data_IF_678838771464
#
_entry.id   IF_678838771464
#
_cell.length_a   1.000
_cell.length_b   1.000
_cell.length_c   1.000
_cell.angle_alpha   90.00
_cell.angle_beta   90.00
_cell.angle_gamma   90.00
#
_symmetry.space_group_name_H-M   'P 1'
#
loop_
_entity.id
_entity.type
_entity.pdbx_description
1 polymer ?
#
# COMPACT_ATOMS: atom_id res chain seq x y z
N UNK A 1 -8.95 12.60 0.32
CA UNK A 1 -9.81 12.07 0.62
C UNK A 1 -9.80 10.06 0.67
N UNK A 2 -10.78 9.81 0.87
CA UNK A 2 -10.89 8.49 0.66
C UNK A 2 -11.72 8.29 -0.64
N UNK A 3 -11.06 7.58 -1.69
CA UNK A 3 -10.86 6.99 -3.20
C UNK A 3 -11.46 5.85 -3.30
N UNK A 4 -12.24 4.53 -3.74
CA UNK A 4 -13.12 3.69 -3.95
C UNK A 4 -11.69 3.07 -4.91
N UNK A 5 -11.28 2.28 -4.99
CA UNK A 5 -10.34 1.72 -5.73
C UNK A 5 -10.26 0.39 -5.78
N UNK A 6 -10.94 -0.95 -6.47
CA UNK A 6 -10.33 -2.23 -6.93
C UNK A 6 -10.21 -2.53 -8.46
N UNK A 7 -8.78 -2.26 -8.62
CA UNK A 7 -8.48 -2.39 -9.77
C UNK A 7 -8.53 -3.69 -10.74
N UNK A 8 -9.21 -4.85 -9.15
CA UNK A 8 -9.18 -6.60 -9.40
C UNK A 8 -9.85 -5.97 -10.49
N UNK A 9 -9.75 -7.33 -11.70
CA UNK A 9 -9.65 -7.29 -12.95
C UNK A 9 -11.60 -7.98 -13.27
N UNK A 10 -11.97 -8.95 -11.83
CA UNK A 10 -13.01 -9.23 -11.80
C UNK A 10 -13.85 -8.71 -10.58
N UNK A 11 -13.20 -7.39 -10.46
CA UNK A 11 -14.29 -6.49 -9.20
C UNK A 11 -14.27 -7.07 -7.71
N UNK A 12 -13.23 -8.18 -7.58
CA UNK A 12 -13.68 -8.93 -6.02
C UNK A 12 -12.62 -8.29 -5.26
N UNK A 13 -12.97 -8.65 -3.82
CA UNK A 13 -12.23 -8.23 -2.85
C UNK A 13 -11.13 -9.96 -2.43
N UNK A 14 -10.46 -10.31 -2.82
CA UNK A 14 -9.81 -11.33 -2.53
C UNK A 14 -8.41 -11.16 -2.18
N UNK A 15 -8.45 -10.80 -0.70
CA UNK A 15 -6.69 -10.59 -0.31
C UNK A 15 -5.60 -9.99 -0.73
N UNK A 16 -5.56 -8.98 -1.71
CA UNK A 16 -5.12 -8.42 -2.87
C UNK A 16 -4.57 -7.37 -2.70
N UNK A 17 -4.82 -6.79 -1.28
CA UNK A 17 -4.14 -5.53 -1.08
C UNK A 17 -3.19 -5.16 -0.96
N UNK A 18 -1.99 -6.02 -0.93
CA UNK A 18 -0.61 -5.26 -1.65
C UNK A 18 -0.37 -5.54 -3.05
N UNK A 19 -1.37 -6.28 -3.59
CA UNK A 19 -1.23 -5.94 -5.17
C UNK A 19 -2.11 -4.94 -6.04
N UNK A 20 -3.27 -4.26 -5.30
CA UNK A 20 -3.46 -3.19 -5.23
C UNK A 20 -2.76 -1.84 -5.00
N UNK A 21 -2.40 -1.72 -3.73
CA UNK A 21 -1.66 -0.82 -3.71
C UNK A 21 -0.24 -0.91 -4.44
N UNK A 22 0.55 -1.93 -4.60
CA UNK A 22 1.94 -1.76 -5.55
C UNK A 22 1.15 -1.33 -6.84
N UNK A 23 -0.08 -1.50 -7.62
CA UNK A 23 -0.74 -1.26 -8.77
C UNK A 23 -0.96 0.48 -9.01
N UNK A 24 -1.41 0.84 -7.58
CA UNK A 24 -1.43 2.14 -7.77
C UNK A 24 -0.42 3.07 -7.37
N UNK A 25 1.11 2.28 -7.01
CA UNK A 25 2.21 3.50 -6.65
C UNK A 25 2.85 3.38 -7.52
N UNK A 26 2.70 2.08 -8.17
CA UNK A 26 3.78 2.30 -9.57
C UNK A 26 3.15 2.49 -11.04
N UNK A 27 2.02 3.01 -10.99
CA UNK A 27 1.16 3.67 -11.85
C UNK A 27 0.99 2.54 -13.31
N UNK A 28 0.60 1.62 -12.21
CA UNK A 28 0.24 -0.24 -13.24
C UNK A 28 -0.85 -0.44 -13.55
N UNK A 29 -0.97 -1.45 -13.75
CA UNK A 29 -2.72 -2.32 -13.40
C UNK A 29 -2.56 -3.53 -12.47
N UNK A 30 -3.80 -3.86 -12.64
CA UNK A 30 -3.74 -5.37 -11.15
C UNK A 30 -2.69 -6.33 -11.56
N UNK A 31 -2.83 -6.80 -12.97
CA UNK A 31 -2.41 -7.84 -13.61
C UNK A 31 -1.00 -8.08 -13.24
N UNK A 32 -0.56 -6.38 -14.00
CA UNK A 32 1.49 -6.37 -14.21
C UNK A 32 1.43 -6.19 -12.24
N UNK A 33 1.26 -6.01 -11.60
CA UNK A 33 1.28 -5.22 -10.35
C UNK A 33 1.48 -7.15 -9.39
N UNK A 34 0.43 -7.68 -9.63
CA UNK A 34 0.88 -9.28 -9.46
C UNK A 34 1.37 -10.05 -9.91
N UNK A 35 1.98 -10.15 -11.38
CA UNK A 35 3.13 -10.47 -12.27
C UNK A 35 4.05 -10.46 -11.10
N UNK A 36 4.20 -8.87 -10.80
CA UNK A 36 5.40 -8.39 -10.62
C UNK A 36 5.89 -9.14 -9.38
N UNK A 37 4.76 -9.14 -8.41
CA UNK A 37 5.08 -9.49 -6.93
C UNK A 37 5.13 -11.33 -6.92
N UNK A 38 4.41 -11.80 -7.50
CA UNK A 38 4.37 -13.54 -7.86
C UNK A 38 5.89 -13.51 -8.27
N UNK A 39 6.52 -12.79 -9.80
CA UNK A 39 7.36 -13.18 -9.60
C UNK A 39 8.84 -13.27 -8.74
N UNK A 40 8.74 -12.18 -8.47
CA UNK A 40 9.68 -11.69 -7.00
C UNK A 40 9.28 -12.61 -5.49
N UNK A 41 8.36 -12.84 -5.64
CA UNK A 41 8.28 -13.77 -4.07
C UNK A 41 8.73 -15.29 -4.85
N UNK A 42 8.86 -15.48 -5.75
CA UNK A 42 9.69 -16.68 -6.64
C UNK A 42 10.82 -16.77 -6.39
N UNK A 43 11.42 -15.69 -7.10
CA UNK A 43 12.98 -15.25 -6.82
C UNK A 43 13.53 -15.53 -5.22
N UNK A 44 12.51 -15.01 -4.38
CA UNK A 44 12.85 -15.05 -2.45
C UNK A 44 12.65 -16.16 -2.11
N UNK A 45 11.78 -17.05 -2.95
CA UNK A 45 11.14 -18.35 -2.01
C UNK A 45 10.65 -18.29 -1.13
N UNK A 46 9.15 -17.18 -1.23
CA UNK A 46 8.54 -16.37 -0.17
C UNK A 46 7.49 -16.32 -1.16
N UNK A 47 6.18 -16.32 -0.17
CA UNK A 47 4.86 -16.23 -0.51
C UNK A 47 4.53 -14.54 -1.02
N UNK A 48 3.98 -14.30 -1.97
CA UNK A 48 3.79 -12.80 -3.09
C UNK A 48 2.74 -11.99 -1.60
N UNK A 49 2.35 -12.34 -1.00
CA UNK A 49 1.80 -11.83 0.40
C UNK A 49 2.26 -11.36 1.36
N UNK A 50 3.94 -11.50 1.41
CA UNK A 50 4.80 -11.44 2.19
C UNK A 50 5.31 -9.86 2.31
N UNK A 51 5.17 -9.30 3.09
CA UNK A 51 5.64 -7.93 3.55
C UNK A 51 6.83 -7.76 2.84
N UNK A 52 8.22 -8.80 2.59
CA UNK A 52 9.29 -8.61 2.05
C UNK A 52 9.34 -8.99 1.05
N UNK A 53 8.37 -9.43 0.56
CA UNK A 53 8.27 -9.26 -0.89
C UNK A 53 7.78 -7.97 -1.50
N UNK A 54 6.27 -7.86 -1.40
CA UNK A 54 6.13 -6.96 -2.13
C UNK A 54 6.89 -5.21 -2.02
N UNK A 55 6.64 -5.38 -0.09
CA UNK A 55 7.84 -3.99 -0.26
C UNK A 55 9.21 -4.46 -1.05
N UNK A 56 10.20 -5.32 -1.36
CA UNK A 56 11.30 -5.21 -2.18
C UNK A 56 10.95 -4.71 -3.25
N UNK A 57 10.01 -5.24 -3.88
CA UNK A 57 8.88 -4.42 -4.98
C UNK A 57 9.07 -3.22 -5.49
N UNK A 58 8.71 -2.55 -4.53
CA UNK A 58 8.59 -1.05 -3.85
C UNK A 58 10.38 -0.77 -4.42
N UNK A 59 10.79 -1.24 -2.93
CA UNK A 59 12.60 -0.58 -3.09
C UNK A 59 13.28 -0.56 -4.19
N UNK A 60 12.58 -1.47 -5.15
CA UNK A 60 13.34 -1.61 -6.12
C UNK A 60 12.82 -0.55 -7.59
N UNK A 61 11.55 0.08 -6.79
CA UNK A 61 11.05 0.75 -8.14
C UNK A 61 11.40 2.56 -7.43
N UNK A 62 12.55 2.74 -6.52
CA UNK A 62 13.05 3.50 -5.46
C UNK A 62 12.05 4.26 -4.76
N UNK A 63 11.29 3.50 -4.17
CA UNK A 63 10.47 3.52 -2.44
C UNK A 63 11.74 3.23 -1.45
N UNK A 64 11.90 4.34 -0.35
CA UNK A 64 12.36 3.91 0.98
C UNK A 64 10.95 3.47 2.15
N UNK A 65 11.59 2.66 3.24
CA UNK A 65 10.21 2.54 4.17
C UNK A 65 10.45 3.39 5.83
N UNK A 66 9.96 4.08 5.87
CA UNK A 66 10.07 4.52 7.36
C UNK A 66 9.09 4.33 8.09
N UNK A 67 9.35 4.29 9.71
CA UNK A 67 8.43 3.69 10.45
C UNK A 67 7.33 4.98 10.76
N UNK A 68 6.04 4.86 11.00
CA UNK A 68 5.17 5.81 11.78
C UNK A 68 5.12 5.90 13.08
N UNK A 69 5.40 6.73 13.90
CA UNK A 69 5.14 7.06 15.15
C UNK A 69 3.82 6.25 15.52
N UNK A 70 3.56 5.93 16.72
CA UNK A 70 2.63 4.76 16.92
C UNK A 70 2.11 5.03 18.92
N UNK A 71 1.86 6.72 18.52
CA UNK A 71 1.91 7.19 19.88
C UNK A 71 0.36 7.80 20.72
N UNK A 72 -0.20 6.25 20.73
CA UNK A 72 -1.74 6.46 21.09
C UNK A 72 -1.93 6.72 22.40
N UNK A 73 -2.49 8.03 23.18
CA UNK A 73 -3.89 7.89 22.98
C UNK A 73 -3.83 9.02 21.48
N UNK A 74 -2.87 9.76 20.99
CA UNK A 74 -3.05 10.63 19.75
C UNK A 74 -2.62 9.70 18.60
N UNK A 75 -3.21 8.72 18.13
CA UNK A 75 -3.11 7.60 17.66
C UNK A 75 -2.98 8.54 16.02
N UNK A 76 -1.98 8.28 15.24
CA UNK A 76 -1.74 8.45 13.54
C UNK A 76 -2.60 8.06 12.95
N UNK A 77 -3.55 8.61 12.35
CA UNK A 77 -4.47 7.74 11.41
C UNK A 77 -4.19 7.90 9.82
N UNK A 78 -4.97 6.71 9.28
CA UNK A 78 -4.61 7.20 7.57
C UNK A 78 -5.19 8.48 7.12
N UNK A 79 -6.45 9.14 7.82
CA UNK A 79 -6.76 10.52 7.53
C UNK A 79 -6.04 11.21 7.94
N UNK A 80 -4.97 11.43 8.86
CA UNK A 80 -4.32 12.39 9.20
C UNK A 80 -3.29 12.27 8.44
N UNK A 81 -2.23 11.25 8.50
CA UNK A 81 -1.54 11.08 7.26
C UNK A 81 -1.37 11.80 5.81
N UNK A 82 -2.76 11.26 5.47
CA UNK A 82 -3.69 12.03 4.36
C UNK A 82 -3.36 13.92 4.01
N UNK A 83 -3.50 14.04 5.21
CA UNK A 83 -3.97 15.98 5.76
C UNK A 83 -2.52 16.45 5.36
N UNK A 84 -1.80 15.94 6.62
CA UNK A 84 -0.02 15.88 6.73
C UNK A 84 0.52 15.83 4.80
N UNK A 85 0.41 15.11 4.26
CA UNK A 85 0.98 14.79 3.15
C UNK A 85 0.12 14.96 1.91
N UNK A 86 -0.27 15.95 1.52
CA UNK A 86 -0.69 16.63 0.67
C UNK A 86 -0.68 16.19 -0.75
N UNK A 87 0.97 16.38 -1.23
CA UNK A 87 1.43 15.72 -2.59
C UNK A 87 2.48 14.57 -2.40
N UNK A 88 2.69 13.48 -3.10
CA UNK A 88 3.32 12.30 -3.22
C UNK A 88 2.75 10.94 -3.74
N UNK A 89 3.39 10.10 -3.05
CA UNK A 89 2.61 8.86 -3.48
C UNK A 89 3.53 7.57 -2.25
N UNK A 90 2.49 7.61 -1.76
CA UNK A 90 3.02 6.84 -0.41
C UNK A 90 2.10 5.49 -0.28
N UNK A 91 2.95 4.47 0.37
CA UNK A 91 2.25 2.83 0.67
C UNK A 91 2.12 2.58 2.47
N UNK A 92 0.98 2.64 2.60
CA UNK A 92 0.89 2.32 4.57
C UNK A 92 0.78 1.06 4.12
N UNK A 93 1.46 1.10 5.59
CA UNK A 93 1.04 -0.85 5.98
C UNK A 93 0.71 -1.05 7.14
N UNK A 94 -0.33 -1.57 7.82
CA UNK A 94 -1.67 -1.41 8.87
C UNK A 94 -0.90 -3.05 10.09
N UNK A 95 -0.21 -4.09 9.05
CA UNK A 95 0.33 -5.08 10.01
C UNK A 95 -0.72 -6.23 9.43
N UNK A 96 -1.84 -6.23 8.99
CA UNK A 96 -2.28 -6.93 7.88
C UNK A 96 -3.26 -6.66 6.82
N UNK A 97 -2.82 -5.11 6.39
CA UNK A 97 -3.64 -4.64 5.13
C UNK A 97 -2.54 -3.30 4.71
N UNK A 98 -2.71 -3.09 3.17
CA UNK A 98 -1.87 -2.18 2.98
C UNK A 98 -2.55 -1.36 1.94
N UNK A 99 -2.51 0.22 1.73
CA UNK A 99 -3.21 0.95 0.95
C UNK A 99 -2.28 1.99 0.74
N UNK A 100 -2.53 2.70 -0.83
CA UNK A 100 -1.79 3.39 -1.52
C UNK A 100 -2.55 4.90 -1.25
N UNK A 101 -1.50 5.61 -0.85
CA UNK A 101 -2.11 7.29 -0.58
C UNK A 101 -1.69 8.33 -2.04
N UNK A 102 -2.00 8.85 -2.62
CA UNK A 102 -1.78 9.85 -4.15
C UNK A 102 -2.24 11.22 -3.77
N UNK A 103 -1.16 12.04 -3.81
CA UNK A 103 -1.47 13.21 -3.29
C UNK A 103 -2.33 13.57 -2.49
N UNK A 104 -2.47 12.98 -0.78
CA UNK A 104 -3.71 12.68 0.06
C UNK A 104 -4.56 12.30 -0.09
N UNK A 105 -4.63 11.44 -1.07
CA UNK A 105 -5.83 10.80 -1.39
C UNK A 105 -5.54 9.39 -1.33
N UNK A 106 -6.50 8.75 -0.62
CA UNK A 106 -6.76 7.41 0.29
C UNK A 106 -7.23 6.19 -1.06
N UNK A 107 -6.35 5.26 -1.54
CA UNK A 107 -6.76 4.65 -2.56
C UNK A 107 -6.92 3.17 -1.97
N UNK A 108 -8.00 2.59 -1.74
CA UNK A 108 -8.78 1.42 -1.05
C UNK A 108 -9.79 0.81 -1.62
N UNK A 109 -10.43 -0.30 -1.70
CA UNK A 109 -11.09 -0.95 -1.89
C UNK A 109 -12.66 -0.93 -0.70
N UNK A 110 -11.83 -0.20 0.48
CA UNK A 110 -13.28 -0.02 1.52
C UNK A 110 -12.50 1.30 1.95
N UNK A 111 -13.08 2.01 2.64
CA UNK A 111 -12.69 3.48 3.73
C UNK A 111 -11.86 2.96 4.81
N UNK A 112 -10.78 2.82 4.84
CA UNK A 112 -9.22 2.36 5.72
C UNK A 112 -9.55 3.60 6.37
N UNK A 113 -9.60 4.80 5.89
CA UNK A 113 -8.99 6.26 6.78
C UNK A 113 -8.74 6.27 8.34
N UNK A 114 -10.00 5.18 9.18
CA UNK A 114 -9.67 5.19 10.75
C UNK A 114 -8.64 4.06 11.13
N UNK A 115 -8.26 3.70 9.93
CA UNK A 115 -6.99 2.54 10.20
C UNK A 115 -5.31 3.40 10.91
N UNK A 116 -4.74 2.28 11.64
CA UNK A 116 -3.62 3.09 12.34
C UNK A 116 -2.62 2.71 11.06
N UNK A 117 -1.49 3.15 10.63
CA UNK A 117 -0.43 2.61 9.93
C UNK A 117 1.04 2.59 10.91
N UNK A 118 0.99 1.59 10.50
CA UNK A 118 2.56 1.23 11.44
C UNK A 118 3.72 1.44 10.67
N UNK A 119 3.87 1.78 9.09
CA UNK A 119 5.29 2.22 8.83
C UNK A 119 4.34 2.50 6.77
N UNK A 120 5.26 3.59 6.53
CA UNK A 120 4.67 4.12 5.23
C UNK A 120 6.24 3.67 4.10
N UNK A 121 6.37 3.31 3.14
CA UNK A 121 7.06 3.79 1.92
C UNK A 121 6.55 4.52 0.85
N UNK A 122 7.54 5.32 0.46
CA UNK A 122 7.23 6.63 0.06
C UNK A 122 9.06 6.86 -1.21
N UNK A 123 8.64 7.88 -1.80
CA UNK A 123 9.84 8.16 -2.98
C UNK A 123 10.18 10.03 -3.20
#
# INVERSE_FOLDING_TARGET
MFIRYNPNPTGRNVGDCAVRAVAKALRTDWENAYLLIAKNGFMMGDMPSSDSVWGSVLRRNGFFRSAIPNSCPDCYTAADFCKDHPSGTYVLGFGGHVATVVDGDLYDSWNSSNEIPIYVWEK
#
